data_IF_484433124322
#
_entry.id   IF_484433124322
#
_cell.length_a   1.000
_cell.length_b   1.000
_cell.length_c   1.000
_cell.angle_alpha   90.00
_cell.angle_beta   90.00
_cell.angle_gamma   90.00
#
_symmetry.space_group_name_H-M   'P 1'
#
loop_
_entity.id
_entity.type
_entity.pdbx_description
1 polymer ?
#
# COMPACT_ATOMS: atom_id res chain seq x y z
N UNK A 1 -39.47 -0.49 -12.09
CA UNK A 1 -39.00 0.56 -11.07
C UNK A 1 -37.34 0.46 -10.58
N UNK A 2 -36.70 0.82 -10.80
CA UNK A 2 -35.50 0.37 -10.00
C UNK A 2 -35.45 0.74 -8.45
N UNK A 3 -34.57 -0.08 -7.64
CA UNK A 3 -35.15 -0.51 -6.17
C UNK A 3 -34.39 0.60 -5.79
N UNK A 4 -34.67 1.44 -5.30
CA UNK A 4 -34.33 2.85 -5.13
C UNK A 4 -33.26 2.75 -3.59
N UNK A 5 -33.87 1.24 -2.64
CA UNK A 5 -32.49 1.05 -1.73
C UNK A 5 -32.37 -0.39 -2.19
N UNK A 6 -31.33 -1.19 -3.14
CA UNK A 6 -31.25 -2.10 -3.01
C UNK A 6 -30.07 -3.30 -2.25
N UNK A 7 -30.42 -4.11 -1.95
CA UNK A 7 -29.31 -4.84 -0.80
C UNK A 7 -28.06 -5.39 -1.47
N UNK A 8 -27.56 -4.96 -0.62
CA UNK A 8 -25.87 -4.52 -0.96
C UNK A 8 -25.09 -5.77 -0.72
N UNK A 9 -24.01 -7.00 -1.02
CA UNK A 9 -23.40 -7.57 -0.36
C UNK A 9 -21.85 -6.91 -0.52
N UNK A 10 -21.18 -7.10 0.19
CA UNK A 10 -19.78 -6.25 0.23
C UNK A 10 -19.18 -7.85 1.10
N UNK A 11 -17.97 -7.68 0.25
CA UNK A 11 -17.35 -8.89 0.88
C UNK A 11 -15.69 -8.58 1.29
N UNK A 12 -15.38 -8.94 2.18
CA UNK A 12 -13.83 -7.89 2.68
C UNK A 12 -14.52 -6.87 3.10
N UNK A 13 -13.83 -7.07 4.83
CA UNK A 13 -13.59 -5.91 5.84
C UNK A 13 -12.23 -5.23 6.14
N UNK A 14 -11.80 -5.10 5.05
CA UNK A 14 -10.49 -4.27 4.89
C UNK A 14 -10.66 -2.55 4.82
N UNK A 15 -9.53 -2.17 4.09
CA UNK A 15 -10.24 -0.88 3.44
C UNK A 15 -10.75 -0.05 2.54
N UNK A 16 -11.09 -0.87 1.45
CA UNK A 16 -12.02 -0.90 0.26
C UNK A 16 -13.12 -1.27 0.96
N UNK A 17 -13.59 -2.37 1.44
CA UNK A 17 -14.81 -2.90 2.10
C UNK A 17 -15.63 -2.19 2.91
N UNK A 18 -14.68 -1.38 3.88
CA UNK A 18 -15.27 -0.73 5.18
C UNK A 18 -15.47 0.81 4.20
N UNK A 19 -14.58 1.20 3.80
CA UNK A 19 -14.84 2.36 2.87
C UNK A 19 -15.60 2.68 2.00
N UNK A 20 -15.91 1.09 1.25
CA UNK A 20 -17.21 1.83 0.43
C UNK A 20 -18.20 1.95 0.81
N UNK A 21 -18.16 0.99 2.13
CA UNK A 21 -19.50 0.60 3.16
C UNK A 21 -20.04 2.45 3.32
N UNK A 22 -19.42 3.14 3.90
CA UNK A 22 -19.17 4.69 4.44
C UNK A 22 -19.54 5.48 3.27
N UNK A 23 -19.04 5.20 2.01
CA UNK A 23 -19.30 6.36 0.52
C UNK A 23 -20.47 5.51 0.41
N UNK A 24 -21.45 4.22 0.60
CA UNK A 24 -22.78 3.85 0.59
C UNK A 24 -23.72 4.69 1.32
N UNK A 25 -23.01 4.82 2.56
CA UNK A 25 -24.06 6.14 3.39
C UNK A 25 -24.15 7.32 3.59
N UNK A 26 -23.18 7.41 2.77
CA UNK A 26 -22.80 8.93 2.58
C UNK A 26 -23.65 9.75 1.26
N UNK A 27 -23.59 8.44 0.76
CA UNK A 27 -25.07 8.26 -0.56
C UNK A 27 -26.54 8.10 -0.39
N UNK A 28 -26.17 8.06 0.43
CA UNK A 28 -27.92 7.44 1.16
C UNK A 28 -28.16 5.49 1.08
N UNK A 29 -27.09 5.29 0.89
CA UNK A 29 -27.60 3.85 0.65
C UNK A 29 -27.00 3.07 2.00
N UNK A 30 -28.27 2.39 2.78
CA UNK A 30 -27.80 1.80 3.96
C UNK A 30 -28.36 0.36 4.15
N UNK A 31 -29.13 -0.44 3.05
CA UNK A 31 -29.45 -1.76 3.13
C UNK A 31 -28.16 -2.83 2.40
N UNK A 32 -27.24 -2.31 3.22
CA UNK A 32 -25.39 -3.59 3.00
C UNK A 32 -25.31 -4.25 4.15
N UNK A 33 -24.83 -5.32 3.65
CA UNK A 33 -23.91 -6.16 4.60
C UNK A 33 -22.49 -6.71 4.07
N UNK A 34 -21.24 -6.11 5.39
CA UNK A 34 -20.01 -6.44 5.11
C UNK A 34 -20.11 -8.29 5.66
N UNK A 35 -19.59 -8.76 4.79
CA UNK A 35 -18.67 -10.16 5.20
C UNK A 35 -17.22 -10.11 5.30
N UNK A 36 -16.44 -10.77 6.62
CA UNK A 36 -15.48 -10.54 6.87
C UNK A 36 -14.77 -11.76 7.32
N UNK A 37 -13.83 -12.32 6.76
CA UNK A 37 -13.39 -13.76 7.17
C UNK A 37 -12.66 -13.68 8.70
N UNK A 38 -12.28 -13.03 8.49
CA UNK A 38 -11.05 -12.75 9.69
C UNK A 38 -11.95 -12.35 11.35
N UNK A 39 -11.32 -12.29 12.80
CA UNK A 39 -12.04 -11.43 13.67
C UNK A 39 -11.33 -10.30 13.74
N UNK A 40 -10.91 -9.32 12.91
CA UNK A 40 -11.65 -8.36 12.71
C UNK A 40 -11.43 -7.23 11.17
N UNK A 41 -11.16 -6.09 11.56
CA UNK A 41 -11.38 -5.35 10.15
C UNK A 41 -9.99 -5.07 9.50
N UNK A 42 -9.57 -4.62 8.70
CA UNK A 42 -8.44 -3.72 8.11
C UNK A 42 -7.79 -4.61 7.21
N UNK A 43 -7.58 -5.53 7.18
CA UNK A 43 -7.35 -6.64 5.88
C UNK A 43 -5.51 -6.55 5.88
N UNK A 44 -5.11 -5.61 4.78
CA UNK A 44 -3.09 -5.75 4.81
C UNK A 44 -3.37 -4.67 5.52
N UNK A 45 -3.98 -3.71 6.12
CA UNK A 45 -3.25 -2.67 7.19
C UNK A 45 -3.53 -3.78 8.68
N UNK A 46 -2.42 -3.97 8.87
CA UNK A 46 -2.28 -4.76 10.25
C UNK A 46 -0.96 -4.40 10.80
N UNK A 47 -1.96 -4.20 11.88
CA UNK A 47 -0.90 -3.28 13.16
C UNK A 47 -1.19 -4.14 14.59
N UNK A 48 -0.18 -5.08 14.92
CA UNK A 48 -0.38 -6.00 16.10
C UNK A 48 0.64 -4.64 17.20
N UNK A 49 0.03 -5.61 18.68
CA UNK A 49 0.67 -5.12 20.00
C UNK A 49 1.78 -5.60 19.85
N UNK A 50 2.81 -5.33 20.12
CA UNK A 50 4.03 -5.51 20.75
C UNK A 50 4.73 -4.57 21.87
N UNK A 51 5.27 -5.85 22.87
CA UNK A 51 5.94 -4.93 23.81
C UNK A 51 7.45 -4.03 23.40
N UNK A 52 7.42 -2.94 24.17
CA UNK A 52 8.34 -2.14 23.61
C UNK A 52 8.71 -1.63 25.25
N UNK A 53 10.25 -1.25 25.71
CA UNK A 53 10.48 -0.24 26.41
C UNK A 53 10.74 1.14 26.20
N UNK A 54 9.37 2.08 27.18
CA UNK A 54 9.73 3.34 27.06
C UNK A 54 10.82 4.04 27.45
N UNK A 55 10.73 5.43 27.53
CA UNK A 55 11.80 6.01 28.05
C UNK A 55 12.56 5.76 29.45
N UNK A 56 11.53 5.49 30.31
CA UNK A 56 11.80 4.89 31.96
C UNK A 56 12.16 3.50 31.65
N UNK A 57 12.67 3.26 30.61
CA UNK A 57 13.06 1.61 30.86
C UNK A 57 11.77 0.55 31.11
N UNK A 58 10.44 0.90 31.02
CA UNK A 58 9.51 0.08 31.65
C UNK A 58 8.71 -0.36 30.61
N UNK A 59 8.23 -1.58 30.30
CA UNK A 59 7.56 -2.21 29.53
C UNK A 59 6.53 -1.95 29.02
N UNK A 60 5.77 -1.49 27.79
CA UNK A 60 4.34 -1.29 27.66
C UNK A 60 4.03 -1.87 25.87
N UNK A 61 2.57 -1.66 25.43
CA UNK A 61 2.19 -2.24 24.81
C UNK A 61 2.68 -1.26 23.61
N UNK A 62 2.68 -1.45 22.40
CA UNK A 62 2.50 -0.30 21.32
C UNK A 62 2.39 -1.47 20.12
N UNK A 63 1.96 -0.59 19.19
CA UNK A 63 1.27 -0.69 18.06
C UNK A 63 2.66 -0.86 16.80
N UNK A 64 3.01 -1.79 16.45
CA UNK A 64 4.25 -2.12 14.88
C UNK A 64 3.10 -2.09 13.74
N UNK A 65 3.74 -1.90 12.35
CA UNK A 65 3.37 -1.91 11.35
C UNK A 65 3.81 -2.79 10.52
N UNK A 66 3.06 -3.91 10.00
CA UNK A 66 3.22 -4.98 9.49
C UNK A 66 2.72 -4.88 7.77
N UNK A 67 2.00 -3.86 7.53
CA UNK A 67 1.36 -3.68 6.26
C UNK A 67 1.51 -2.25 5.74
N UNK A 68 0.86 -1.41 5.70
CA UNK A 68 0.51 -0.05 5.52
C UNK A 68 1.07 0.69 6.58
N UNK A 69 2.09 1.48 6.26
CA UNK A 69 3.20 1.91 7.22
C UNK A 69 2.71 3.50 7.74
N UNK A 70 2.55 4.19 6.61
CA UNK A 70 2.64 5.33 6.67
C UNK A 70 1.30 6.16 5.95
N UNK A 71 1.04 7.72 5.84
CA UNK A 71 0.32 8.28 5.43
C UNK A 71 0.87 9.71 4.80
N UNK A 72 0.27 10.47 4.11
CA UNK A 72 0.90 11.73 3.27
C UNK A 72 -0.60 12.45 3.27
N UNK A 73 -0.73 14.15 3.14
CA UNK A 73 -1.36 14.78 3.42
C UNK A 73 -1.94 14.52 1.56
N UNK A 74 -1.67 13.92 0.86
CA UNK A 74 -2.52 13.44 -0.66
C UNK A 74 -3.21 12.51 -0.43
N UNK A 75 -3.36 11.75 1.02
CA UNK A 75 -4.32 10.82 1.18
C UNK A 75 -5.84 11.16 1.40
N UNK A 76 -6.29 11.11 0.55
CA UNK A 76 -7.67 12.40 0.88
C UNK A 76 -8.52 10.86 1.03
N UNK A 77 -8.59 9.69 0.85
CA UNK A 77 -9.20 8.90 1.30
C UNK A 77 -9.29 8.38 2.86
N UNK A 78 -8.31 8.10 2.76
CA UNK A 78 -7.75 8.06 4.53
C UNK A 78 -8.01 9.40 5.63
N UNK A 79 -8.07 10.99 4.68
CA UNK A 79 -8.66 11.80 5.66
C UNK A 79 -10.10 11.47 6.07
N UNK A 80 -11.13 11.01 4.68
CA UNK A 80 -12.04 11.16 4.89
C UNK A 80 -12.21 9.50 5.97
N UNK A 81 -12.01 8.92 5.70
CA UNK A 81 -12.12 7.66 6.89
C UNK A 81 -11.48 8.10 8.70
N UNK A 82 -10.84 8.96 8.59
CA UNK A 82 -10.07 9.58 9.57
C UNK A 82 -11.63 10.31 10.31
N UNK A 83 -12.18 11.13 9.76
CA UNK A 83 -12.99 11.94 9.92
C UNK A 83 -14.48 11.51 10.36
N UNK A 84 -14.52 10.41 9.38
CA UNK A 84 -15.44 9.62 9.81
C UNK A 84 -15.72 8.63 11.01
N UNK A 85 -14.47 7.71 11.04
CA UNK A 85 -14.27 7.09 11.85
C UNK A 85 -13.26 7.30 13.44
N UNK A 86 -13.54 8.93 13.54
CA UNK A 86 -12.95 9.69 14.63
C UNK A 86 -11.58 9.40 15.11
N UNK A 87 -10.81 8.99 14.35
CA UNK A 87 -9.50 8.67 14.13
C UNK A 87 -8.46 9.63 14.00
N UNK A 88 -7.12 9.92 14.68
CA UNK A 88 -6.39 11.07 14.19
C UNK A 88 -5.25 10.86 13.74
N UNK A 89 -4.13 10.91 12.67
CA UNK A 89 -2.95 11.20 12.52
C UNK A 89 -2.05 11.88 13.48
N UNK A 90 -0.74 11.07 13.42
CA UNK A 90 0.29 11.72 14.80
C UNK A 90 0.72 12.74 13.39
N UNK A 91 1.34 13.94 13.02
CA UNK A 91 2.45 14.28 12.67
C UNK A 91 3.88 13.63 12.62
N UNK A 92 4.40 12.82 11.74
CA UNK A 92 5.03 11.67 12.18
C UNK A 92 6.30 12.69 12.23
N UNK A 93 7.25 11.93 13.50
CA UNK A 93 8.14 12.45 13.76
C UNK A 93 9.21 12.29 12.39
N UNK A 94 10.57 12.95 12.33
CA UNK A 94 10.79 12.89 10.79
C UNK A 94 11.58 11.37 11.17
N UNK A 95 10.92 10.40 9.99
CA UNK A 95 11.86 9.35 10.34
C UNK A 95 12.86 9.28 9.64
N UNK A 96 14.17 9.13 10.81
CA UNK A 96 15.75 9.16 10.22
C UNK A 96 15.96 7.94 9.06
N UNK A 97 16.59 8.38 8.29
CA UNK A 97 17.03 7.34 7.25
C UNK A 97 17.99 6.93 6.53
N UNK A 98 18.36 6.06 6.93
CA UNK A 98 20.00 5.77 6.04
C UNK A 98 19.95 4.87 5.14
N UNK A 99 20.73 5.15 4.01
CA UNK A 99 21.12 4.76 3.12
C UNK A 99 21.99 3.55 3.28
N UNK A 100 22.01 2.37 2.79
CA UNK A 100 23.52 1.38 3.08
C UNK A 100 23.64 0.65 1.66
N UNK A 101 24.36 0.37 1.79
CA UNK A 101 25.51 -0.63 0.69
C UNK A 101 24.91 -2.27 1.78
N UNK A 102 25.40 -3.01 0.52
CA UNK A 102 24.68 -4.55 0.99
C UNK A 102 25.80 -5.09 1.81
N UNK A 103 27.18 -4.19 2.07
CA UNK A 103 28.32 -4.92 2.94
C UNK A 103 27.81 -4.23 4.19
N UNK A 104 26.94 -3.07 4.81
CA UNK A 104 26.41 -2.80 6.10
C UNK A 104 27.21 -1.33 5.90
N UNK A 105 27.85 -0.94 5.43
CA UNK A 105 28.25 0.44 5.79
C UNK A 105 27.51 1.78 4.70
N UNK A 106 27.37 2.49 5.65
CA UNK A 106 26.89 4.03 5.36
C UNK A 106 27.32 3.98 3.42
N UNK A 107 25.72 4.38 2.34
CA UNK A 107 26.23 5.26 1.04
C UNK A 107 26.43 6.32 0.95
N UNK A 108 27.39 7.01 0.47
CA UNK A 108 27.97 7.86 0.23
C UNK A 108 26.97 8.30 -1.00
N UNK A 109 26.63 9.84 -0.94
CA UNK A 109 26.01 10.25 -2.07
C UNK A 109 26.88 11.43 -2.71
N UNK A 110 27.76 11.62 -3.93
CA UNK A 110 28.27 12.81 -4.54
C UNK A 110 27.26 14.47 -4.34
N UNK A 111 27.29 15.10 -3.90
CA UNK A 111 26.84 16.30 -4.70
C UNK A 111 26.62 16.89 -5.70
N UNK A 112 27.04 16.42 -6.59
CA UNK A 112 27.15 16.33 -8.24
C UNK A 112 25.63 14.87 -8.79
N UNK A 113 25.77 13.63 -7.86
CA UNK A 113 24.70 12.59 -8.16
C UNK A 113 23.39 13.77 -7.82
N UNK A 114 23.35 14.57 -6.39
CA UNK A 114 22.34 14.67 -6.02
C UNK A 114 21.83 16.01 -7.36
N UNK A 115 22.35 16.64 -7.19
CA UNK A 115 21.86 17.54 -8.68
C UNK A 115 21.92 16.84 -9.81
N UNK A 116 22.19 15.88 -10.38
CA UNK A 116 21.45 15.33 -11.75
C UNK A 116 20.42 14.79 -11.04
N UNK A 117 19.91 13.99 -10.15
CA UNK A 117 19.01 13.10 -9.71
C UNK A 117 17.98 14.54 -9.64
N UNK A 118 17.65 15.80 -8.98
CA UNK A 118 17.21 16.83 -9.36
C UNK A 118 16.86 17.64 -10.91
N UNK A 119 17.48 17.47 -11.26
CA UNK A 119 17.17 17.90 -12.86
C UNK A 119 16.22 16.98 -13.36
N UNK A 120 16.97 15.76 -13.29
CA UNK A 120 15.63 14.41 -14.30
C UNK A 120 14.39 14.73 -13.14
N UNK A 121 14.53 15.21 -11.93
CA UNK A 121 13.22 15.00 -11.32
C UNK A 121 12.37 15.92 -11.90
N UNK A 122 12.90 17.16 -12.29
CA UNK A 122 12.29 18.07 -12.84
C UNK A 122 11.89 18.20 -14.08
N UNK A 123 12.34 17.55 -15.33
CA UNK A 123 12.11 16.97 -16.66
C UNK A 123 10.72 16.29 -16.33
N UNK A 124 11.23 15.31 -15.41
CA UNK A 124 9.79 14.28 -15.43
C UNK A 124 8.77 15.04 -14.91
N UNK A 125 8.72 15.60 -14.29
CA UNK A 125 7.77 16.17 -13.66
C UNK A 125 6.67 17.13 -14.44
N UNK A 126 7.89 17.87 -15.29
CA UNK A 126 7.67 18.81 -16.47
C UNK A 126 6.70 17.86 -17.42
N UNK A 127 7.41 16.48 -17.99
CA UNK A 127 6.93 15.40 -18.62
C UNK A 127 5.30 15.15 -18.32
N UNK A 128 5.43 14.95 -17.01
CA UNK A 128 3.83 14.31 -16.56
C UNK A 128 3.03 15.88 -16.97
N UNK A 129 3.29 16.93 -16.10
CA UNK A 129 2.07 17.87 -16.32
C UNK A 129 2.05 18.44 -18.01
N UNK A 130 2.75 17.74 -18.68
CA UNK A 130 2.58 18.30 -20.21
C UNK A 130 2.38 16.99 -21.41
N UNK A 131 3.10 16.07 -22.07
CA UNK A 131 2.97 15.04 -22.39
C UNK A 131 2.00 13.91 -22.23
N UNK A 132 2.21 13.72 -20.91
CA UNK A 132 1.42 12.59 -20.33
C UNK A 132 0.57 13.39 -19.40
N UNK A 133 -0.54 14.59 -19.33
CA UNK A 133 -1.07 15.39 -17.93
C UNK A 133 -2.39 14.45 -18.13
N UNK A 134 -2.76 14.39 -17.36
CA UNK A 134 -4.34 13.31 -16.84
C UNK A 134 -3.90 11.82 -16.35
N UNK A 135 -2.14 11.71 -16.78
CA UNK A 135 -2.03 10.49 -15.98
C UNK A 135 -0.91 10.69 -14.49
N UNK A 136 -1.03 11.95 -14.02
CA UNK A 136 -0.53 12.24 -12.69
C UNK A 136 -2.20 12.25 -11.63
N UNK A 137 -2.61 11.11 -12.13
CA UNK A 137 -3.88 10.58 -11.78
C UNK A 137 -4.47 10.96 -10.50
N UNK A 138 -3.84 11.11 -9.17
CA UNK A 138 -4.61 10.89 -7.84
C UNK A 138 -5.65 12.40 -7.57
N UNK A 139 -5.37 12.96 -8.37
CA UNK A 139 -6.80 14.18 -8.12
C UNK A 139 -5.83 15.42 -6.69
N UNK A 140 -4.82 14.46 -6.68
CA UNK A 140 -4.05 15.27 -5.50
C UNK A 140 -4.01 16.67 -5.51
N UNK A 141 -3.41 17.07 -6.29
CA UNK A 141 -3.37 18.87 -6.69
C UNK A 141 -4.71 19.11 -6.68
N UNK A 142 -5.78 18.62 -7.11
CA UNK A 142 -7.24 19.04 -7.14
C UNK A 142 -7.24 19.64 -5.79
N UNK A 143 -7.38 18.64 -5.15
CA UNK A 143 -7.46 19.14 -3.40
C UNK A 143 -6.83 19.83 -2.62
N UNK A 144 -5.51 19.73 -3.07
CA UNK A 144 -4.52 20.73 -2.08
C UNK A 144 -4.77 21.98 -3.04
N UNK A 145 -4.77 22.12 -3.68
CA UNK A 145 -5.51 23.38 -4.58
C UNK A 145 -7.13 24.25 -4.43
N UNK A 146 -7.71 23.57 -3.67
CA UNK A 146 -8.94 23.65 -3.59
C UNK A 146 -10.37 23.18 -4.36
N UNK A 147 -9.61 22.73 -5.86
CA UNK A 147 -10.45 22.04 -6.83
C UNK A 147 -11.07 20.88 -6.82
N UNK A 148 -11.34 19.81 -5.83
CA UNK A 148 -11.88 18.74 -5.52
C UNK A 148 -12.72 18.68 -4.31
N UNK A 149 -13.88 18.97 -4.97
CA UNK A 149 -15.18 18.93 -4.41
C UNK A 149 -15.83 17.45 -4.03
N UNK A 150 -15.20 16.20 -3.02
CA UNK A 150 -15.76 15.30 -2.99
C UNK A 150 -15.04 14.33 -3.74
N UNK A 151 -15.86 12.65 -3.58
CA UNK A 151 -14.68 11.09 -3.74
C UNK A 151 -15.39 10.92 -5.18
N UNK A 152 -15.39 12.14 -6.29
CA UNK A 152 -15.92 11.78 -7.76
C UNK A 152 -13.91 12.23 -7.85
N UNK A 153 -13.82 11.58 -9.32
CA UNK A 153 -12.86 11.85 -9.74
C UNK A 153 -12.86 13.39 -10.44
N UNK A 154 -11.47 13.84 -10.22
CA UNK A 154 -11.58 16.02 -10.60
C UNK A 154 -12.15 15.54 -12.34
N UNK A 155 -12.07 16.60 -12.91
CA UNK A 155 -12.30 16.81 -14.31
C UNK A 155 -11.34 16.34 -15.07
N UNK A 156 -9.89 16.43 -14.82
CA UNK A 156 -8.67 15.65 -15.14
C UNK A 156 -8.57 14.30 -14.90
N UNK A 157 -9.23 13.59 -14.32
CA UNK A 157 -9.07 12.46 -14.04
C UNK A 157 -10.30 11.50 -15.17
N UNK A 158 -10.94 12.33 -15.08
CA UNK A 158 -12.40 12.48 -16.49
C UNK A 158 -11.18 12.28 -18.26
N UNK A 159 -10.29 13.09 -17.72
CA UNK A 159 -9.68 13.28 -19.24
C UNK A 159 -8.75 11.95 -19.30
N UNK A 160 -8.69 11.10 -18.04
CA UNK A 160 -8.23 9.94 -18.59
C UNK A 160 -8.92 8.77 -19.02
N UNK A 161 -9.94 8.96 -19.35
CA UNK A 161 -11.17 8.08 -20.12
C UNK A 161 -11.22 8.80 -21.27
N UNK A 162 -10.51 9.49 -22.16
CA UNK A 162 -10.24 10.10 -23.49
C UNK A 162 -11.63 9.00 -24.05
N UNK A 163 -12.64 9.34 -24.63
CA UNK A 163 -13.27 8.28 -25.96
C UNK A 163 -12.46 7.98 -26.66
N UNK A 164 -11.74 6.43 -27.46
CA UNK A 164 -10.85 6.40 -28.31
C UNK A 164 -9.27 5.56 -27.80
N UNK A 165 -8.67 5.75 -27.95
CA UNK A 165 -7.41 4.59 -27.97
C UNK A 165 -6.26 5.82 -27.44
N UNK A 166 -5.92 5.98 -26.32
CA UNK A 166 -4.99 7.12 -25.52
C UNK A 166 -3.59 6.78 -26.07
N UNK A 167 -3.01 8.11 -27.02
CA UNK A 167 -2.30 8.61 -27.85
C UNK A 167 -0.86 7.66 -26.77
N UNK A 168 -0.87 8.11 -25.40
CA UNK A 168 0.40 7.72 -24.41
C UNK A 168 0.02 6.22 -24.65
N UNK A 169 -0.79 5.20 -24.45
CA UNK A 169 -1.03 3.84 -23.92
C UNK A 169 0.12 3.23 -23.96
N UNK A 170 0.91 2.92 -24.83
CA UNK A 170 2.18 2.46 -25.31
C UNK A 170 3.47 3.42 -24.56
N UNK A 171 3.15 3.57 -24.35
CA UNK A 171 4.28 4.66 -23.30
C UNK A 171 4.23 4.45 -21.95
N UNK A 172 3.04 4.08 -21.73
CA UNK A 172 2.62 4.26 -20.14
C UNK A 172 2.43 2.67 -19.81
N UNK A 173 2.46 1.53 -20.94
CA UNK A 173 2.12 0.56 -20.49
C UNK A 173 3.65 -0.47 -20.69
N UNK A 174 5.04 0.45 -20.65
CA UNK A 174 6.16 -0.45 -20.88
C UNK A 174 6.46 -0.22 -19.45
N UNK A 175 7.44 -1.07 -19.09
CA UNK A 175 7.80 -1.02 -17.48
C UNK A 175 8.78 -0.03 -17.29
N UNK A 176 8.36 0.25 -16.15
CA UNK A 176 8.99 1.98 -15.68
C UNK A 176 10.53 2.69 -16.26
N UNK A 177 11.45 1.57 -15.94
CA UNK A 177 12.59 1.51 -16.11
C UNK A 177 12.96 1.97 -17.55
N UNK A 178 11.66 1.39 -18.55
CA UNK A 178 12.04 1.60 -19.82
C UNK A 178 11.43 2.82 -19.92
N UNK A 179 10.73 3.41 -19.89
CA UNK A 179 9.83 4.68 -19.55
C UNK A 179 10.90 5.93 -19.29
N UNK A 180 11.47 5.67 -18.25
CA UNK A 180 12.47 6.57 -17.97
C UNK A 180 13.19 6.65 -18.92
N UNK A 181 13.95 5.47 -19.20
CA UNK A 181 15.26 5.53 -20.51
C UNK A 181 14.85 6.22 -21.83
N UNK A 182 13.30 5.78 -21.88
CA UNK A 182 12.68 6.77 -23.64
C UNK A 182 12.92 7.89 -23.34
N UNK A 183 12.36 8.61 -22.36
CA UNK A 183 12.38 9.72 -21.83
C UNK A 183 13.82 10.53 -20.96
N UNK A 184 14.65 10.26 -21.26
CA UNK A 184 15.72 10.51 -20.68
C UNK A 184 15.79 11.01 -19.27
N UNK A 185 15.51 10.19 -18.44
CA UNK A 185 14.72 10.62 -17.04
C UNK A 185 15.96 9.24 -15.93
N UNK A 186 16.51 8.59 -16.43
CA UNK A 186 17.27 7.21 -15.51
C UNK A 186 17.32 7.72 -14.25
N UNK A 187 18.14 8.30 -14.02
CA UNK A 187 18.87 9.46 -12.66
C UNK A 187 17.59 9.42 -11.98
N UNK A 188 16.86 9.77 -12.17
CA UNK A 188 15.72 9.84 -11.53
C UNK A 188 15.07 8.56 -10.58
N UNK A 189 15.11 7.05 -11.28
CA UNK A 189 14.93 5.71 -10.83
C UNK A 189 15.11 5.88 -9.29
N UNK A 190 16.22 6.33 -8.75
CA UNK A 190 16.67 5.72 -7.02
C UNK A 190 16.09 6.28 -6.26
N UNK A 191 14.66 7.99 -6.76
CA UNK A 191 14.21 8.68 -6.43
C UNK A 191 12.92 7.62 -6.09
N UNK A 192 12.27 7.60 -6.85
CA UNK A 192 11.01 6.20 -6.76
C UNK A 192 11.52 4.93 -6.34
N UNK A 193 12.36 4.61 -6.44
CA UNK A 193 12.54 3.52 -5.97
C UNK A 193 12.61 2.60 -4.46
N UNK A 194 13.16 4.15 -3.40
CA UNK A 194 12.73 3.80 -2.19
C UNK A 194 11.35 3.93 -1.69
N UNK A 195 10.37 4.79 -2.26
CA UNK A 195 9.32 4.68 -1.87
C UNK A 195 8.20 3.45 -2.35
N UNK A 196 8.67 3.05 -3.81
CA UNK A 196 7.87 1.70 -4.34
C UNK A 196 8.74 0.75 -4.33
N UNK A 197 9.51 0.00 -4.34
CA UNK A 197 10.24 -1.02 -4.55
C UNK A 197 9.99 -1.76 -3.12
N UNK A 198 10.53 -0.58 -1.84
CA UNK A 198 10.75 -1.02 -0.99
C UNK A 198 9.35 -1.35 0.26
N UNK A 199 8.51 -0.84 -0.66
CA UNK A 199 7.07 -0.98 -0.29
C UNK A 199 6.21 -2.28 -0.91
N UNK A 200 7.15 -3.01 -1.47
CA UNK A 200 6.46 -4.24 -2.21
C UNK A 200 5.86 -4.02 -3.32
N UNK A 201 5.46 -2.81 -4.22
CA UNK A 201 5.29 -3.01 -5.08
C UNK A 201 5.68 -3.51 -6.46
N UNK A 202 6.96 -4.52 -6.15
CA UNK A 202 7.43 -4.88 -7.64
C UNK A 202 8.74 -3.62 -7.87
N UNK A 203 9.03 -4.69 -8.68
CA UNK A 203 10.28 -3.71 -9.65
C UNK A 203 10.30 -3.06 -10.81
N UNK A 204 10.85 -1.98 -11.33
CA UNK A 204 10.66 -1.03 -12.08
C UNK A 204 10.64 -1.89 -13.81
N UNK A 205 11.82 -2.65 -13.86
CA UNK A 205 11.96 -3.61 -15.23
C UNK A 205 10.66 -4.19 -15.74
N UNK A 206 9.50 -4.61 -14.32
CA UNK A 206 8.66 -5.23 -14.69
C UNK A 206 6.96 -4.52 -14.49
N UNK A 207 6.89 -3.34 -13.44
CA UNK A 207 6.12 -3.17 -13.31
C UNK A 207 5.56 -1.65 -14.60
N UNK A 208 4.19 -1.56 -15.30
CA UNK A 208 4.01 -0.57 -16.16
C UNK A 208 4.12 0.35 -15.39
N UNK A 209 4.56 1.89 -16.17
CA UNK A 209 5.27 2.98 -15.65
C UNK A 209 3.34 3.65 -15.57
N UNK A 210 2.15 3.33 -15.99
CA UNK A 210 1.11 4.06 -15.60
C UNK A 210 0.99 3.55 -13.88
N UNK A 211 1.25 2.32 -14.05
CA UNK A 211 1.13 2.12 -12.52
C UNK A 211 2.06 3.05 -11.16
N UNK A 212 3.26 2.65 -11.55
CA UNK A 212 4.05 3.68 -10.46
C UNK A 212 3.48 5.65 -10.31
N UNK A 213 3.04 5.88 -11.65
CA UNK A 213 2.84 6.92 -11.53
C UNK A 213 1.56 7.40 -11.41
N UNK A 214 0.68 6.59 -10.99
CA UNK A 214 -0.82 6.46 -10.41
C UNK A 214 -0.33 6.79 -9.18
N UNK A 215 0.65 5.74 -8.47
CA UNK A 215 0.19 5.90 -6.94
C UNK A 215 1.77 6.96 -6.75
N UNK A 216 2.49 6.79 -7.00
CA UNK A 216 3.99 8.23 -6.78
C UNK A 216 3.95 9.28 -7.90
N UNK A 217 3.23 10.08 -7.79
CA UNK A 217 3.43 11.40 -8.85
C UNK A 217 4.34 12.05 -8.11
N UNK A 218 4.73 13.15 -8.90
CA UNK A 218 5.95 14.02 -8.35
C UNK A 218 5.69 14.89 -7.18
N UNK A 219 4.45 15.03 -7.07
CA UNK A 219 4.00 16.20 -5.83
C UNK A 219 4.01 15.15 -4.47
N UNK A 220 3.50 13.61 -4.51
CA UNK A 220 3.54 12.96 -3.80
C UNK A 220 5.16 12.66 -3.36
N UNK A 221 5.65 11.82 -4.45
CA UNK A 221 7.30 11.75 -4.29
C UNK A 221 8.19 12.82 -3.38
N UNK A 222 7.41 13.94 -3.52
CA UNK A 222 8.64 15.24 -2.82
C UNK A 222 8.13 15.31 -1.51
N UNK A 223 6.42 14.76 -1.14
CA UNK A 223 6.04 14.66 0.23
C UNK A 223 7.22 13.56 1.14
N UNK A 224 7.26 12.25 0.23
CA UNK A 224 7.95 11.23 0.64
C UNK A 224 9.61 11.77 1.14
N UNK A 225 9.77 12.71 0.50
CA UNK A 225 11.30 12.96 0.19
C UNK A 225 11.64 14.15 1.32
N UNK A 226 10.16 15.11 1.85
CA UNK A 226 10.17 16.01 2.90
C UNK A 226 10.72 15.52 4.21
N UNK A 227 10.61 16.18 5.29
CA UNK A 227 11.10 15.76 6.72
C UNK A 227 9.66 16.17 7.46
N UNK A 228 9.40 15.51 8.17
CA UNK A 228 7.71 15.88 8.97
C UNK A 228 6.41 15.92 7.91
N UNK A 229 6.60 15.45 6.87
CA UNK A 229 5.07 15.25 5.82
C UNK A 229 4.58 13.90 6.18
N UNK A 230 4.91 12.71 6.13
CA UNK A 230 4.36 11.47 6.23
C UNK A 230 3.30 11.81 7.81
N UNK A 231 2.79 10.88 7.42
CA UNK A 231 1.83 10.40 9.24
C UNK A 231 2.34 9.22 9.59
N UNK A 232 1.91 9.06 10.56
CA UNK A 232 1.79 7.58 11.54
C UNK A 232 0.38 7.70 12.05
N UNK A 233 -0.30 6.75 12.74
CA UNK A 233 -1.20 6.67 13.77
C UNK A 233 -0.69 6.23 14.84
N UNK A 234 -0.98 6.36 16.42
CA UNK A 234 -0.40 6.48 17.55
C UNK A 234 -1.36 4.52 17.79
N UNK A 235 -2.05 4.15 17.28
CA UNK A 235 -2.31 2.82 17.97
C UNK A 235 -2.52 1.77 16.04
N UNK A 236 -2.06 2.57 14.88
CA UNK A 236 -1.61 2.04 13.29
C UNK A 236 -2.42 2.27 12.84
N UNK A 237 -2.23 1.99 11.25
CA UNK A 237 -2.97 2.27 10.76
C UNK A 237 -4.16 1.29 10.35
N UNK A 238 -4.52 0.56 11.00
CA UNK A 238 -5.54 -0.60 10.64
C UNK A 238 -6.38 0.56 12.22
N UNK A 239 -6.38 1.21 12.77
CA UNK A 239 -7.32 1.90 14.17
C UNK A 239 -8.08 2.67 12.93
N UNK A 240 -7.53 3.27 11.67
CA UNK A 240 -8.68 4.04 11.20
C UNK A 240 -9.95 3.50 10.73
N UNK A 241 -9.77 1.65 9.95
CA UNK A 241 -10.76 0.74 9.44
C UNK A 241 -11.44 0.02 10.27
N UNK A 242 -10.85 0.52 11.81
CA UNK A 242 -11.63 -0.46 12.90
C UNK A 242 -12.71 1.16 13.54
N UNK A 243 -12.08 2.39 13.04
CA UNK A 243 -12.60 3.17 13.80
C UNK A 243 -13.59 3.73 12.40
N UNK A 244 -13.65 3.16 11.55
CA UNK A 244 -14.63 3.48 10.20
C UNK A 244 -15.66 2.43 10.58
N UNK A 245 -15.07 1.49 10.84
CA UNK A 245 -16.17 -0.17 11.00
C UNK A 245 -17.19 -0.10 12.07
N UNK A 246 -16.55 0.61 13.38
CA UNK A 246 -17.03 1.50 14.25
C UNK A 246 -18.54 1.75 14.39
N UNK A 247 -18.65 2.98 13.48
CA UNK A 247 -19.41 4.28 13.20
C UNK A 247 -20.38 3.70 12.06
N UNK A 248 -19.83 2.61 11.31
CA UNK A 248 -20.78 2.12 10.34
C UNK A 248 -22.58 2.15 10.57
N UNK A 249 -23.36 2.24 10.41
CA UNK A 249 -24.95 1.91 10.33
C UNK A 249 -24.76 -0.15 10.99
N UNK A 250 -24.21 -0.53 9.75
CA UNK A 250 -24.01 -1.90 9.80
C UNK A 250 -22.80 -2.34 9.67
N UNK A 251 -22.04 -2.60 11.03
CA UNK A 251 -20.51 -3.12 11.26
C UNK A 251 -20.36 -4.46 10.24
N UNK A 252 -19.05 -5.04 9.90
CA UNK A 252 -18.78 -5.84 8.77
C UNK A 252 -19.22 -6.96 10.11
N UNK A 253 -19.16 -8.28 9.60
CA UNK A 253 -19.61 -9.31 9.97
C UNK A 253 -18.55 -10.10 10.39
N UNK A 254 -17.48 -10.01 11.58
CA UNK A 254 -16.55 -10.88 11.48
C UNK A 254 -16.93 -12.30 11.60
N UNK A 255 -15.54 -13.42 11.27
CA UNK A 255 -15.29 -14.90 11.13
C UNK A 255 -17.08 -14.78 10.18
N UNK A 256 -16.99 -14.28 8.88
CA UNK A 256 -18.06 -14.68 7.90
C UNK A 256 -17.33 -14.95 6.71
N UNK A 257 -16.49 -16.26 6.14
CA UNK A 257 -16.06 -16.69 5.27
C UNK A 257 -17.24 -16.72 4.14
N UNK A 258 -17.14 -16.04 3.43
CA UNK A 258 -17.96 -16.32 2.11
C UNK A 258 -17.70 -17.59 0.80
N UNK A 259 -18.21 -18.55 0.90
CA UNK A 259 -17.94 -20.05 0.46
C UNK A 259 -18.50 -20.38 -0.90
N UNK A 260 -19.08 -19.50 -1.25
CA UNK A 260 -19.83 -19.67 -2.87
C UNK A 260 -20.68 -18.14 -3.21
N UNK A 261 -20.72 -18.23 -4.25
CA UNK A 261 -21.73 -17.31 -5.01
C UNK A 261 -22.23 -17.46 -6.20
N UNK A 262 -23.16 -17.43 -6.60
CA UNK A 262 -24.00 -16.97 -8.04
C UNK A 262 -24.75 -16.16 -8.34
N UNK A 263 -24.73 -15.64 -9.56
CA UNK A 263 -25.28 -14.72 -10.07
C UNK A 263 -26.35 -15.12 -10.87
N UNK A 264 -27.22 -14.82 -11.07
CA UNK A 264 -28.55 -15.55 -11.86
C UNK A 264 -29.69 -14.74 -11.47
N UNK A 265 -30.75 -14.59 -13.13
CA UNK A 265 -31.80 -13.93 -12.86
C UNK A 265 -32.01 -12.35 -12.20
N UNK A 266 -31.05 -11.69 -12.68
CA UNK A 266 -30.46 -10.37 -12.12
C UNK A 266 -30.50 -10.08 -10.47
N UNK A 267 -30.13 -11.27 -9.75
CA UNK A 267 -29.99 -11.74 -8.20
C UNK A 267 -28.63 -12.13 -8.19
N UNK A 268 -28.06 -12.02 -6.81
CA UNK A 268 -26.54 -12.43 -6.88
C UNK A 268 -26.98 -13.48 -5.14
N UNK A 269 -27.04 -14.37 -5.26
CA UNK A 269 -27.15 -15.53 -3.56
C UNK A 269 -25.12 -15.68 -3.42
N UNK A 270 -25.45 -15.46 -1.98
CA UNK A 270 -23.81 -15.86 -1.53
C UNK A 270 -24.44 -16.20 -0.35
N UNK A 271 -23.59 -17.80 -0.53
CA UNK A 271 -23.31 -18.71 0.89
C UNK A 271 -22.33 -18.25 1.45
N UNK A 272 -22.61 -17.85 2.99
CA UNK A 272 -21.67 -17.43 4.18
C UNK A 272 -22.39 -18.59 5.60
N UNK A 273 -20.56 -18.97 5.74
CA UNK A 273 -20.92 -20.66 7.27
C UNK A 273 -22.29 -21.09 7.10
N UNK A 274 -22.64 -21.42 5.74
CA UNK A 274 -23.59 -22.60 5.30
C UNK A 274 -25.03 -22.02 5.26
N UNK A 275 -24.79 -20.85 4.93
CA UNK A 275 -26.22 -19.70 4.55
C UNK A 275 -26.30 -19.30 3.64
N UNK A 276 -27.24 -19.55 2.87
CA UNK A 276 -27.45 -18.67 1.29
C UNK A 276 -28.43 -17.52 1.78
N UNK A 277 -27.66 -16.57 1.68
CA UNK A 277 -28.63 -14.88 1.36
C UNK A 277 -28.76 -14.64 -0.09
N UNK A 278 -29.61 -13.86 -0.32
CA UNK A 278 -29.97 -13.15 -1.89
C UNK A 278 -29.64 -12.20 -1.75
N UNK A 279 -29.07 -11.05 -2.48
CA UNK A 279 -28.93 -9.59 -2.49
C UNK A 279 -29.19 -8.80 -4.27
N UNK A 280 -29.37 -7.70 -4.20
CA UNK A 280 -29.42 -7.38 -5.36
C UNK A 280 -28.37 -6.79 -6.24
N UNK A 281 -27.30 -6.62 -5.50
CA UNK A 281 -25.71 -6.14 -6.02
C UNK A 281 -24.71 -6.96 -4.47
N UNK A 282 -23.71 -7.01 -5.65
CA UNK A 282 -22.33 -7.98 -5.16
C UNK A 282 -20.89 -6.52 -5.07
N UNK A 283 -20.24 -6.37 -4.45
CA UNK A 283 -19.11 -5.47 -4.25
C UNK A 283 -17.78 -6.43 -3.89
N UNK A 284 -17.22 -6.92 -4.40
CA UNK A 284 -15.65 -7.65 -4.31
C UNK A 284 -14.75 -6.93 -3.70
N UNK A 285 -14.76 -6.23 -2.74
CA UNK A 285 -13.26 -5.98 -1.98
C UNK A 285 -12.14 -6.76 -1.34
N UNK A 286 -12.29 -7.93 -2.51
CA UNK A 286 -10.76 -8.91 -1.62
C UNK A 286 -10.07 -8.82 -3.38
N UNK A 287 -8.78 -9.74 -3.36
CA UNK A 287 -8.45 -9.64 -4.58
C UNK A 287 -9.45 -10.82 -5.83
N UNK A 288 -9.34 -10.14 -7.03
CA UNK A 288 -10.58 -10.87 -7.61
C UNK A 288 -9.73 -12.01 -8.08
N UNK A 289 -8.67 -13.08 -8.08
CA UNK A 289 -8.21 -14.27 -8.80
C UNK A 289 -9.04 -14.98 -7.59
N UNK A 290 -8.92 -14.97 -6.12
CA UNK A 290 -9.91 -14.91 -4.82
C UNK A 290 -10.90 -15.85 -5.90
N UNK A 291 -12.21 -14.59 -6.16
CA UNK A 291 -13.39 -14.92 -6.88
C UNK A 291 -13.40 -16.44 -7.54
N UNK A 292 -12.52 -16.64 -8.39
CA UNK A 292 -12.45 -17.72 -9.08
C UNK A 292 -12.26 -19.09 -8.56
N UNK A 293 -12.26 -18.98 -7.13
CA UNK A 293 -12.51 -20.20 -6.54
C UNK A 293 -13.67 -20.34 -5.91
N UNK A 294 -14.56 -19.38 -5.11
CA UNK A 294 -15.66 -19.42 -4.62
C UNK A 294 -17.08 -18.55 -5.47
N UNK A 295 -16.54 -17.97 -6.45
CA UNK A 295 -17.76 -17.35 -7.19
C UNK A 295 -17.91 -18.37 -8.37
N UNK A 296 -19.19 -17.56 -9.63
CA UNK A 296 -19.46 -18.04 -10.78
C UNK A 296 -18.96 -17.08 -11.75
N UNK A 297 -18.13 -17.34 -12.07
CA UNK A 297 -16.89 -16.12 -12.86
C UNK A 297 -17.83 -16.33 -14.40
N UNK A 298 -17.67 -15.42 -14.92
CA UNK A 298 -18.39 -15.59 -16.24
C UNK A 298 -16.75 -15.92 -17.18
N UNK A 299 -16.66 -16.20 -18.77
CA UNK A 299 -15.44 -16.44 -18.96
C UNK A 299 -14.51 -15.58 -19.51
N UNK A 300 -15.11 -14.21 -19.70
CA UNK A 300 -14.02 -13.20 -19.64
C UNK A 300 -13.29 -12.84 -18.30
N UNK A 301 -14.05 -12.74 -17.61
CA UNK A 301 -13.65 -12.59 -16.05
C UNK A 301 -12.76 -13.46 -15.60
N UNK A 302 -13.01 -14.80 -15.98
CA UNK A 302 -11.89 -15.88 -15.56
C UNK A 302 -11.04 -15.91 -16.32
N UNK A 303 -10.82 -15.76 -17.69
CA UNK A 303 -9.79 -14.83 -18.39
C UNK A 303 -9.42 -13.86 -17.46
N UNK A 304 -9.63 -12.92 -17.56
CA UNK A 304 -9.03 -11.64 -17.01
C UNK A 304 -8.39 -11.92 -15.60
N UNK A 305 -9.20 -12.17 -14.74
CA UNK A 305 -8.55 -12.81 -12.99
C UNK A 305 -7.27 -13.73 -12.66
N UNK A 306 -7.88 -14.58 -13.95
CA UNK A 306 -6.65 -15.56 -13.69
C UNK A 306 -5.12 -14.77 -14.50
N UNK A 307 -5.17 -13.61 -15.29
CA UNK A 307 -4.18 -12.74 -15.36
C UNK A 307 -3.60 -12.27 -13.99
N UNK A 308 -3.95 -11.96 -13.38
CA UNK A 308 -3.37 -10.87 -12.09
C UNK A 308 -2.56 -11.53 -10.90
N UNK A 309 -1.34 -11.24 -11.20
CA UNK A 309 -0.29 -11.38 -10.35
C UNK A 309 0.01 -10.70 -8.96
N UNK A 310 0.56 -11.41 -7.70
CA UNK A 310 0.48 -10.32 -6.78
C UNK A 310 2.05 -10.65 -6.43
N UNK A 311 2.49 -9.74 -5.95
CA UNK A 311 3.82 -9.50 -5.31
C UNK A 311 4.06 -10.14 -4.14
N UNK A 312 4.91 -10.94 -4.04
CA UNK A 312 4.95 -11.95 -2.69
C UNK A 312 6.38 -10.98 -1.57
N UNK A 313 5.46 -9.98 -0.85
CA UNK A 313 5.94 -9.18 -0.19
C UNK A 313 5.63 -9.41 1.22
N UNK A 314 7.05 -10.29 2.05
CA UNK A 314 7.21 -10.35 2.85
C UNK A 314 7.64 -9.60 3.92
N UNK A 315 7.28 -9.53 5.33
CA UNK A 315 7.48 -8.48 6.31
C UNK A 315 7.59 -9.14 7.42
N UNK A 316 8.76 -9.04 8.30
CA UNK A 316 8.85 -9.53 9.67
C UNK A 316 9.24 -8.96 10.60
N UNK A 317 8.39 -9.57 11.51
CA UNK A 317 8.87 -8.54 12.81
C UNK A 317 10.25 -9.05 14.08
N UNK A 318 11.29 -8.57 14.03
CA UNK A 318 12.34 -8.89 14.24
C UNK A 318 13.09 -7.81 15.41
N UNK A 319 13.36 -8.65 17.15
CA UNK A 319 13.88 -7.98 18.25
C UNK A 319 15.23 -8.22 17.86
N UNK A 320 16.13 -6.92 17.68
CA UNK A 320 18.15 -7.02 18.10
C UNK A 320 18.04 -7.27 19.58
N UNK A 321 19.06 -8.01 19.53
CA UNK A 321 19.66 -7.94 21.16
C UNK A 321 19.36 -6.58 21.98
N UNK A 322 19.80 -6.41 22.81
CA UNK A 322 19.73 -5.58 23.79
C UNK A 322 20.79 -4.43 23.79
N UNK A 323 20.14 -3.10 23.37
CA UNK A 323 21.18 -1.85 23.21
C UNK A 323 21.70 -1.88 21.77
N UNK A 324 20.99 -2.46 20.52
CA UNK A 324 21.74 -2.77 19.23
C UNK A 324 20.96 -1.86 18.23
N UNK A 325 19.51 -1.57 18.84
CA UNK A 325 18.56 -1.49 17.80
C UNK A 325 19.02 0.24 17.70
N UNK A 326 19.15 0.28 16.00
CA UNK A 326 19.05 1.25 15.89
C UNK A 326 18.12 2.60 15.67
N UNK A 327 18.60 3.62 16.10
CA UNK A 327 17.00 4.45 16.33
C UNK A 327 16.51 5.23 14.96
N UNK A 328 16.87 4.82 13.44
CA UNK A 328 16.40 5.05 12.39
C UNK A 328 16.37 3.97 11.37
N UNK A 329 15.43 3.88 10.45
CA UNK A 329 15.32 3.17 9.30
C UNK A 329 16.31 2.98 8.28
N UNK A 330 17.05 1.62 8.02
CA UNK A 330 18.03 1.63 6.77
C UNK A 330 17.54 0.78 5.51
N UNK A 331 18.22 1.75 4.27
CA UNK A 331 17.11 1.47 2.92
C UNK A 331 18.57 1.11 2.00
N UNK A 332 18.17 -0.35 1.78
CA UNK A 332 19.20 -1.15 0.80
C UNK A 332 18.89 -0.75 -0.71
N UNK A 333 19.23 -0.19 -1.44
CA UNK A 333 18.73 0.69 -2.32
C UNK A 333 19.48 -0.95 -3.57
N UNK A 334 20.93 -1.68 -3.69
CA UNK A 334 21.38 -2.25 -4.35
C UNK A 334 20.57 -4.08 -4.08
N UNK A 335 19.53 -3.92 -3.07
CA UNK A 335 18.38 -4.89 -2.99
C UNK A 335 17.14 -4.78 -3.62
N UNK A 336 16.85 -3.67 -3.79
CA UNK A 336 16.06 -3.52 -4.73
C UNK A 336 15.70 -3.44 -6.27
N UNK A 337 16.03 -4.87 -6.62
CA UNK A 337 16.58 -5.07 -7.81
C UNK A 337 16.18 -6.73 -8.38
N UNK A 338 15.52 -7.32 -9.02
CA UNK A 338 15.37 -8.64 -9.67
C UNK A 338 16.30 -9.92 -9.12
N UNK A 339 17.54 -9.43 -9.27
CA UNK A 339 18.56 -10.53 -8.99
C UNK A 339 18.89 -10.42 -7.51
N UNK A 340 18.39 -9.71 -6.78
CA UNK A 340 18.63 -9.55 -5.22
C UNK A 340 17.56 -9.41 -4.62
N UNK A 341 16.06 -9.95 -5.15
CA UNK A 341 14.94 -10.56 -4.85
C UNK A 341 15.22 -11.70 -3.57
N UNK A 342 14.15 -11.65 -2.73
CA UNK A 342 14.86 -12.15 -1.07
C UNK A 342 15.52 -11.41 -0.32
N UNK A 343 16.30 -10.33 -0.47
CA UNK A 343 17.31 -9.76 0.38
C UNK A 343 16.53 -8.93 0.95
N UNK A 344 16.99 -7.85 1.89
CA UNK A 344 16.33 -7.04 2.58
C UNK A 344 16.46 -5.89 2.36
N UNK A 345 15.59 -5.80 1.81
CA UNK A 345 15.46 -4.14 0.84
C UNK A 345 14.86 -2.40 2.68
N UNK A 346 14.30 -3.13 3.40
CA UNK A 346 14.68 -2.13 4.48
C UNK A 346 14.13 -2.79 5.65
N UNK A 347 14.55 -2.08 6.82
CA UNK A 347 13.99 -2.73 8.58
C UNK A 347 13.78 -0.97 8.51
N UNK A 348 12.16 -1.00 9.12
CA UNK A 348 12.14 0.21 9.81
C UNK A 348 11.67 -0.15 11.24
N UNK A 349 12.27 1.57 11.88
CA UNK A 349 12.10 1.79 13.21
C UNK A 349 10.86 2.54 13.24
N UNK A 350 9.90 2.13 14.69
CA UNK A 350 8.61 3.16 14.13
C UNK A 350 8.51 4.28 15.39
N UNK A 351 9.33 3.79 16.02
CA UNK A 351 8.99 4.72 17.39
C UNK A 351 10.48 5.06 17.46
N UNK A 352 10.55 6.56 17.70
CA UNK A 352 11.46 7.88 17.85
C UNK A 352 11.04 8.77 19.06
N UNK A 353 10.26 8.30 19.89
CA UNK A 353 10.21 9.11 21.10
C UNK A 353 10.71 8.77 22.81
N UNK A 354 11.92 7.73 22.54
CA UNK A 354 12.68 8.00 23.63
C UNK A 354 12.48 5.73 23.98
N UNK A 355 11.53 5.78 23.32
CA UNK A 355 11.43 3.79 23.01
C UNK A 355 12.76 3.17 22.76
N UNK A 356 12.82 2.18 23.77
CA UNK A 356 14.11 1.31 23.01
C UNK A 356 13.78 0.12 23.51
N UNK A 357 14.59 -1.29 23.26
CA UNK A 357 14.40 -2.22 23.14
C UNK A 357 12.72 -2.60 21.65
N UNK A 358 12.68 -1.79 20.70
CA UNK A 358 11.29 -2.57 20.23
C UNK A 358 11.86 -3.03 18.94
N UNK A 359 10.76 -3.45 18.29
CA UNK A 359 11.06 -4.36 17.17
C UNK A 359 11.35 -3.54 16.08
N UNK A 360 12.29 -3.94 15.59
CA UNK A 360 12.17 -3.51 13.56
C UNK A 360 11.11 -4.75 12.88
N UNK A 361 11.00 -3.68 11.95
CA UNK A 361 9.89 -4.49 11.25
C UNK A 361 10.81 -4.63 9.88
N UNK A 362 11.20 -5.55 8.91
CA UNK A 362 12.08 -5.75 7.70
C UNK A 362 10.85 -5.66 6.69
N UNK A 363 11.34 -5.69 5.59
CA UNK A 363 10.59 -5.85 4.23
C UNK A 363 11.22 -6.34 3.01
N UNK A 364 10.67 -7.26 2.57
CA UNK A 364 11.73 -8.18 1.69
C UNK A 364 10.61 -8.75 0.10
N UNK A 365 10.96 -8.68 -1.18
CA UNK A 365 10.66 -8.57 -2.16
C UNK A 365 10.54 -10.37 -2.37
N UNK A 366 10.24 -11.40 -2.73
CA UNK A 366 10.23 -12.93 -3.01
C UNK A 366 10.20 -13.00 -4.55
N UNK A 367 9.05 -12.40 -5.46
CA UNK A 367 8.96 -12.95 -6.59
C UNK A 367 9.25 -11.47 -7.74
N UNK A 368 9.72 -12.41 -8.62
CA UNK A 368 9.67 -11.38 -9.55
C UNK A 368 9.09 -12.06 -11.26
N UNK A 369 7.83 -11.36 -12.22
CA UNK A 369 7.64 -11.65 -13.48
C UNK A 369 8.52 -12.79 -14.03
N UNK A 370 8.06 -13.77 -14.56
CA UNK A 370 9.26 -14.49 -15.61
C UNK A 370 10.39 -15.44 -14.87
N UNK A 371 10.77 -15.18 -13.50
CA UNK A 371 11.52 -15.54 -12.39
C UNK A 371 11.11 -16.51 -11.52
N UNK A 372 12.09 -17.49 -10.74
CA UNK A 372 11.10 -18.39 -9.78
C UNK A 372 11.32 -17.88 -8.45
N UNK A 373 10.25 -17.92 -7.68
CA UNK A 373 9.97 -17.65 -6.50
C UNK A 373 11.05 -17.79 -5.35
N UNK A 374 11.73 -16.74 -4.62
CA UNK A 374 12.49 -17.39 -3.58
C UNK A 374 11.99 -17.73 -2.54
N UNK A 375 12.14 -19.07 -1.95
CA UNK A 375 11.29 -19.92 -0.65
C UNK A 375 11.14 -18.90 0.52
N UNK A 376 10.12 -18.96 1.02
CA UNK A 376 10.08 -18.19 2.41
C UNK A 376 10.88 -18.54 3.44
N UNK A 377 11.38 -19.54 4.32
CA UNK A 377 13.01 -19.92 4.74
C UNK A 377 14.02 -19.49 4.59
N UNK A 378 14.58 -19.40 2.76
CA UNK A 378 15.43 -18.99 2.60
C UNK A 378 15.39 -17.28 2.40
N UNK A 379 14.32 -16.63 1.91
CA UNK A 379 14.28 -15.24 2.21
C UNK A 379 14.18 -14.60 3.60
N UNK A 380 13.67 -15.64 4.50
CA UNK A 380 13.85 -15.20 5.96
C UNK A 380 15.16 -15.48 6.55
N UNK A 381 15.98 -16.21 6.52
CA UNK A 381 17.54 -16.64 6.45
C UNK A 381 17.99 -15.30 6.01
N UNK A 382 18.31 -15.02 4.32
CA UNK A 382 18.81 -14.08 3.85
C UNK A 382 18.83 -12.59 4.54
N UNK A 383 17.56 -12.48 4.84
CA UNK A 383 17.41 -11.12 5.80
C UNK A 383 17.86 -10.89 6.94
N UNK A 384 17.84 -11.96 7.60
CA UNK A 384 18.44 -11.76 9.03
C UNK A 384 20.25 -12.01 8.58
N UNK A 385 20.78 -12.32 7.48
CA UNK A 385 22.25 -12.44 7.55
C UNK A 385 22.59 -11.24 6.95
N UNK A 386 21.41 -10.51 6.52
CA UNK A 386 22.02 -9.21 5.73
C UNK A 386 21.91 -8.23 7.20
N UNK A 387 20.57 -8.37 7.88
CA UNK A 387 20.76 -7.32 9.02
C UNK A 387 22.32 -7.66 10.34
N UNK A 388 22.59 -8.89 9.85
CA UNK A 388 23.89 -9.25 10.61
C UNK A 388 25.40 -8.48 10.03
N UNK A 389 25.09 -8.27 9.11
CA UNK A 389 26.14 -7.65 8.34
C UNK A 389 26.05 -6.19 8.62
N UNK A 390 24.96 -5.38 9.18
CA UNK A 390 24.75 -4.38 9.52
C UNK A 390 25.29 -4.21 11.06
N UNK A 391 26.05 -5.17 12.06
CA UNK A 391 25.96 -5.11 12.96
C UNK A 391 24.45 -5.44 13.79
N UNK A 392 23.54 -5.85 13.56
CA UNK A 392 22.33 -6.30 14.12
C UNK A 392 22.06 -7.49 14.54
N UNK A 393 22.50 -8.40 15.70
CA UNK A 393 22.30 -9.39 16.16
C UNK A 393 20.63 -9.33 16.36
N UNK A 394 20.10 -10.65 15.87
CA UNK A 394 18.36 -10.71 16.25
C UNK A 394 17.97 -11.68 16.96
N UNK A 395 17.97 -11.34 18.48
CA UNK A 395 17.44 -12.36 19.53
C UNK A 395 16.31 -13.31 19.44
N UNK A 396 15.44 -12.24 18.55
CA UNK A 396 14.09 -12.92 18.29
C UNK A 396 13.02 -12.65 17.10
N UNK A 397 12.62 -13.45 16.56
CA UNK A 397 11.46 -13.29 15.60
C UNK A 397 10.36 -13.35 15.64
#
# INVERSE_FOLDING_TARGET
>A
MENKNPRICIIGGGPAGTSMAMYLEKKGYDNYVIYEKSGKVGGKAFSPMMKVKNAQGKWEDRTIEMGAVMGCDTYFAVHECEEFGGTTHLDGPPMGRRFMNTDGTPQKSSPLALLKKIMKMRKLSKLLETKYKGYDVNGHRGVSEGRYEGPCPSPEMKLAHIEGENPNLKDLSMPFSEFLKLNHCEDAELVWKGPFTSFGYGYFDEIPAAYVLKYLDAFTVKQFLSTGKLWTWYNGTQSIWEGVNSHLKHPALLNSEVTDIKRENDKVYVTVNGKTEEFDKLIICTPLELFLGYGNPRPEEKELFSKIVHKEYFTMAVRPEEGNAPDISYYFFENMTNETRGHLMVFYHRWSDGVTDQPLVTFTLRNHEGMEDVPFEEAKETTLADMEKCGLKVDKI
#
